data_IF_905830598679
#
_entry.id   IF_905830598679
#
_cell.length_a   1.000
_cell.length_b   1.000
_cell.length_c   1.000
_cell.angle_alpha   90.00
_cell.angle_beta   90.00
_cell.angle_gamma   90.00
#
_symmetry.space_group_name_H-M   'P 1'
#
loop_
_entity.id
_entity.type
_entity.pdbx_description
1 polymer ?
#
# COMPACT_ATOMS: atom_id res chain seq x y z
N UNK A 1 -16.08 7.00 -47.87
CA UNK A 1 -16.09 8.22 -46.94
C UNK A 1 -16.32 8.31 -45.48
N UNK A 2 -14.79 8.05 -44.87
CA UNK A 2 -14.79 7.87 -42.95
C UNK A 2 -15.70 9.09 -42.90
N UNK A 3 -16.59 8.74 -41.91
CA UNK A 3 -17.48 9.98 -41.15
C UNK A 3 -16.42 10.76 -39.98
N UNK A 4 -16.36 11.91 -40.33
CA UNK A 4 -15.49 12.91 -39.97
C UNK A 4 -16.29 12.85 -38.30
N UNK A 5 -15.42 13.11 -37.49
CA UNK A 5 -16.24 13.19 -35.98
C UNK A 5 -16.99 14.33 -35.40
N UNK A 6 -18.19 14.17 -35.28
CA UNK A 6 -18.54 15.76 -35.23
C UNK A 6 -17.25 16.72 -34.26
N UNK A 7 -17.15 17.88 -35.30
CA UNK A 7 -16.33 18.83 -34.45
C UNK A 7 -15.93 19.23 -32.36
N UNK A 8 -17.25 18.94 -32.22
CA UNK A 8 -17.69 18.59 -30.98
C UNK A 8 -16.94 17.47 -30.21
N UNK A 9 -16.98 16.75 -30.81
CA UNK A 9 -16.55 15.55 -30.06
C UNK A 9 -15.15 15.67 -29.75
N UNK A 10 -14.18 16.20 -30.76
CA UNK A 10 -12.93 16.72 -30.73
C UNK A 10 -12.54 17.89 -29.50
N UNK A 11 -13.25 18.59 -29.49
CA UNK A 11 -13.48 19.80 -28.53
C UNK A 11 -13.37 18.97 -27.65
N UNK A 12 -14.77 18.55 -27.17
CA UNK A 12 -14.82 17.49 -25.66
C UNK A 12 -13.47 16.94 -25.18
N UNK A 13 -12.63 16.16 -26.50
CA UNK A 13 -11.68 15.39 -26.29
C UNK A 13 -10.51 16.13 -26.18
N UNK A 14 -10.48 17.61 -26.23
CA UNK A 14 -9.44 18.51 -26.17
C UNK A 14 -9.62 18.65 -24.30
N UNK A 15 -11.04 19.43 -24.21
CA UNK A 15 -11.50 19.90 -22.94
C UNK A 15 -10.90 18.55 -21.60
N UNK A 16 -11.37 17.42 -21.95
CA UNK A 16 -11.14 16.29 -21.21
C UNK A 16 -9.67 16.28 -20.82
N UNK A 17 -8.69 16.31 -22.07
CA UNK A 17 -7.23 16.28 -21.81
C UNK A 17 -6.50 17.60 -20.91
N UNK A 18 -7.40 18.70 -21.14
CA UNK A 18 -6.77 19.57 -20.30
C UNK A 18 -7.36 19.69 -18.93
N UNK A 19 -8.49 19.53 -18.41
CA UNK A 19 -9.15 18.98 -17.16
C UNK A 19 -8.82 17.60 -15.97
N UNK A 20 -7.62 16.91 -17.45
CA UNK A 20 -6.92 15.31 -16.68
C UNK A 20 -8.55 14.41 -16.72
N UNK A 21 -9.63 14.62 -17.13
CA UNK A 21 -10.27 13.98 -17.12
C UNK A 21 -10.46 12.68 -18.22
N UNK A 22 -9.39 11.52 -17.73
CA UNK A 22 -8.82 10.68 -18.24
C UNK A 22 -10.05 9.51 -19.15
N UNK A 23 -10.98 9.40 -17.53
CA UNK A 23 -11.63 8.18 -17.84
C UNK A 23 -13.09 8.49 -19.02
N UNK A 24 -13.38 10.18 -18.26
CA UNK A 24 -14.48 10.64 -19.35
C UNK A 24 -14.17 10.36 -20.82
N UNK A 25 -12.68 10.45 -21.25
CA UNK A 25 -12.20 10.39 -22.98
C UNK A 25 -12.24 9.63 -23.17
N UNK A 26 -12.20 8.54 -22.57
CA UNK A 26 -11.93 6.57 -22.95
C UNK A 26 -13.30 6.45 -23.20
N UNK A 27 -14.33 6.62 -21.71
CA UNK A 27 -16.08 6.42 -22.20
C UNK A 27 -16.69 7.21 -22.84
N UNK A 28 -16.58 8.31 -22.62
CA UNK A 28 -17.46 9.33 -23.62
C UNK A 28 -17.85 8.85 -24.83
N UNK A 29 -17.20 8.72 -25.46
CA UNK A 29 -17.90 7.90 -27.15
C UNK A 29 -18.69 6.69 -27.18
N UNK A 30 -18.84 5.66 -26.12
CA UNK A 30 -19.88 4.77 -25.91
C UNK A 30 -21.23 5.49 -24.92
N UNK A 31 -20.90 6.14 -24.30
CA UNK A 31 -21.74 7.04 -23.25
C UNK A 31 -22.76 7.68 -24.10
N UNK A 32 -22.27 8.13 -25.04
CA UNK A 32 -23.03 9.46 -25.87
C UNK A 32 -23.76 8.29 -27.02
N UNK A 33 -23.62 7.57 -27.67
CA UNK A 33 -24.19 7.00 -28.47
C UNK A 33 -25.19 6.22 -27.72
N UNK A 34 -25.26 5.60 -26.14
CA UNK A 34 -25.92 5.18 -25.21
C UNK A 34 -27.13 5.91 -25.15
N UNK A 35 -26.78 7.21 -24.54
CA UNK A 35 -27.21 8.13 -24.02
C UNK A 35 -28.40 8.76 -25.02
N UNK A 36 -28.01 8.47 -26.46
CA UNK A 36 -28.81 9.07 -27.18
C UNK A 36 -29.84 8.02 -27.79
N UNK A 37 -29.72 6.61 -28.02
CA UNK A 37 -30.14 5.54 -28.21
C UNK A 37 -31.13 5.42 -27.08
N UNK A 38 -31.03 5.67 -26.08
CA UNK A 38 -32.19 5.74 -24.94
C UNK A 38 -32.47 6.75 -24.53
N UNK A 39 -32.54 7.62 -25.38
CA UNK A 39 -32.81 9.18 -24.73
C UNK A 39 -32.61 9.66 -23.54
N UNK A 40 -31.26 9.46 -22.91
CA UNK A 40 -31.37 10.00 -21.32
C UNK A 40 -31.24 11.13 -21.52
N UNK A 41 -31.85 11.88 -19.99
CA UNK A 41 -31.49 13.14 -19.87
C UNK A 41 -29.83 14.00 -19.71
N UNK A 42 -29.72 14.62 -20.07
CA UNK A 42 -28.08 15.47 -19.94
C UNK A 42 -27.77 15.32 -18.84
N UNK A 43 -28.25 15.32 -17.62
CA UNK A 43 -27.95 15.00 -16.15
C UNK A 43 -27.65 14.02 -16.09
N UNK A 44 -28.66 12.96 -16.48
CA UNK A 44 -28.05 11.30 -16.56
C UNK A 44 -26.96 11.19 -17.44
N UNK A 45 -26.44 11.50 -18.38
CA UNK A 45 -25.29 11.93 -19.42
C UNK A 45 -24.05 12.08 -18.22
N UNK A 46 -24.02 13.16 -17.75
CA UNK A 46 -22.95 14.03 -17.32
C UNK A 46 -23.26 13.02 -15.67
N UNK A 47 -24.11 12.45 -15.18
CA UNK A 47 -23.65 11.87 -13.83
C UNK A 47 -22.77 10.66 -14.14
N UNK A 48 -23.73 9.41 -15.52
CA UNK A 48 -22.33 8.43 -15.61
C UNK A 48 -21.11 8.98 -16.06
N UNK A 49 -20.79 9.84 -16.66
CA UNK A 49 -19.61 10.28 -17.36
C UNK A 49 -18.62 10.66 -15.92
N UNK A 50 -18.93 11.39 -14.96
CA UNK A 50 -18.10 11.21 -13.89
C UNK A 50 -18.57 10.59 -13.04
N UNK A 51 -19.10 9.83 -12.43
CA UNK A 51 -18.90 8.27 -12.00
C UNK A 51 -18.05 8.09 -12.31
N UNK A 52 -18.28 7.36 -13.63
CA UNK A 52 -16.85 6.64 -14.55
C UNK A 52 -15.34 7.29 -14.56
N UNK A 53 -15.29 8.60 -14.50
CA UNK A 53 -14.18 9.63 -13.54
C UNK A 53 -13.95 9.13 -12.43
N UNK A 54 -14.53 9.25 -11.13
CA UNK A 54 -14.59 9.31 -10.15
C UNK A 54 -13.61 7.96 -9.91
N UNK A 55 -14.50 6.59 -10.38
CA UNK A 55 -14.52 5.40 -10.12
C UNK A 55 -13.07 4.87 -10.64
N UNK A 56 -12.19 5.75 -11.54
CA UNK A 56 -10.86 5.15 -12.38
C UNK A 56 -9.95 5.85 -11.50
N UNK A 57 -10.20 7.06 -11.40
CA UNK A 57 -9.41 7.35 -10.58
C UNK A 57 -9.48 7.01 -9.12
N UNK A 58 -10.05 6.29 -8.10
CA UNK A 58 -9.94 5.39 -7.21
C UNK A 58 -9.39 4.30 -7.61
N UNK A 59 -9.31 3.39 -8.55
CA UNK A 59 -8.58 2.26 -9.37
C UNK A 59 -6.76 3.01 -9.74
N UNK A 60 -7.02 3.61 -9.84
CA UNK A 60 -5.50 4.16 -10.48
C UNK A 60 -5.11 4.57 -9.23
N UNK A 61 -5.25 4.96 -8.29
CA UNK A 61 -4.96 5.40 -6.89
C UNK A 61 -4.52 4.42 -6.14
N UNK A 62 -5.67 3.16 -5.85
CA UNK A 62 -4.66 1.82 -5.56
C UNK A 62 -4.14 1.23 -5.93
N UNK A 63 -4.09 1.30 -7.90
CA UNK A 63 -3.12 0.53 -8.01
C UNK A 63 -1.43 1.12 -8.14
N UNK A 64 -1.49 2.58 -7.81
CA UNK A 64 -0.29 3.20 -7.54
C UNK A 64 0.57 2.99 -6.59
N UNK A 65 -0.61 3.13 -5.38
CA UNK A 65 -0.26 2.83 -4.15
C UNK A 65 -0.22 1.35 -3.89
N UNK A 66 -0.56 0.37 -4.41
CA UNK A 66 0.09 -0.75 -4.51
C UNK A 66 0.92 -1.62 -5.14
N UNK A 67 1.47 -0.64 -6.51
CA UNK A 67 2.87 -0.11 -7.43
C UNK A 67 4.12 0.53 -6.49
N UNK A 68 3.66 1.10 -5.33
CA UNK A 68 4.70 2.05 -4.73
C UNK A 68 4.93 1.31 -3.29
N UNK A 69 4.48 0.17 -2.89
CA UNK A 69 4.36 -0.30 -1.51
C UNK A 69 5.10 -1.79 -2.09
N UNK A 70 5.32 -2.23 -3.21
CA UNK A 70 6.28 -3.18 -3.30
C UNK A 70 6.19 -4.40 -2.76
N UNK A 71 4.68 -4.83 -2.65
CA UNK A 71 4.80 -6.09 -2.00
C UNK A 71 5.54 -7.28 -2.64
N UNK A 72 5.37 -8.28 -2.13
CA UNK A 72 6.59 -9.40 -2.66
C UNK A 72 5.78 -10.51 -3.79
N UNK A 73 4.60 -10.84 -3.03
CA UNK A 73 3.48 -11.79 -3.93
C UNK A 73 2.20 -11.56 -4.02
N UNK A 74 1.71 -10.40 -3.84
CA UNK A 74 0.59 -9.78 -4.10
C UNK A 74 -0.18 -10.40 -3.02
N UNK A 75 0.09 -11.24 -2.17
CA UNK A 75 -0.74 -11.87 -1.27
C UNK A 75 -1.96 -10.78 -0.29
N UNK A 76 -3.39 -11.22 -0.57
CA UNK A 76 -4.70 -11.02 -0.17
C UNK A 76 -5.81 -11.67 0.61
N UNK A 77 -6.82 -11.14 1.35
CA UNK A 77 -7.03 -12.49 2.17
C UNK A 77 -8.30 -13.20 1.48
N UNK A 78 -8.44 -12.66 -0.04
CA UNK A 78 -9.40 -14.02 -0.84
C UNK A 78 -8.47 -14.98 -1.08
N UNK A 79 -7.23 -15.39 -0.68
CA UNK A 79 -6.46 -16.28 -0.49
C UNK A 79 -6.49 -16.83 0.76
N UNK A 80 -6.72 -16.35 1.73
CA UNK A 80 -6.18 -16.85 2.83
C UNK A 80 -7.26 -17.28 3.93
N UNK A 81 -6.40 -18.46 4.20
CA UNK A 81 -7.67 -19.51 5.30
C UNK A 81 -7.36 -19.08 6.77
N UNK A 82 -8.27 -18.63 7.29
CA UNK A 82 -8.86 -18.06 8.59
C UNK A 82 -8.42 -19.43 9.50
N UNK A 83 -9.40 -19.98 9.21
CA UNK A 83 -9.17 -21.48 9.78
C UNK A 83 -8.23 -22.41 10.29
N UNK A 84 -6.93 -22.10 9.45
CA UNK A 84 -6.29 -23.05 9.25
C UNK A 84 -4.88 -22.50 10.22
N UNK A 85 -5.04 -20.45 10.52
CA UNK A 85 -4.12 -19.87 10.59
C UNK A 85 -3.60 -20.03 12.40
N UNK A 86 -2.61 -19.75 12.95
CA UNK A 86 -2.54 -19.85 14.56
C UNK A 86 -2.78 -18.30 15.02
N UNK A 87 -3.20 -17.46 14.14
CA UNK A 87 -3.48 -16.64 15.04
C UNK A 87 -5.14 -16.65 15.16
N UNK A 88 -6.20 -16.10 16.55
CA UNK A 88 -7.42 -16.78 16.49
C UNK A 88 -8.56 -15.50 15.75
N UNK A 89 -9.23 -16.05 15.00
CA UNK A 89 -10.18 -15.50 14.47
C UNK A 89 -11.00 -13.81 14.76
N UNK A 90 -11.06 -14.28 16.25
CA UNK A 90 -11.83 -12.72 16.44
C UNK A 90 -10.41 -11.47 16.45
N UNK A 91 -8.71 -11.53 16.56
CA UNK A 91 -7.80 -11.04 16.75
C UNK A 91 -7.91 -10.78 15.15
N UNK A 92 -7.58 -11.73 14.20
CA UNK A 92 -7.88 -11.35 12.83
C UNK A 92 -8.58 -10.15 12.62
N UNK A 93 -9.87 -10.50 12.84
CA UNK A 93 -11.03 -9.29 12.46
C UNK A 93 -11.17 -7.88 13.42
N UNK A 94 -10.49 -7.93 14.61
CA UNK A 94 -9.82 -6.69 14.64
C UNK A 94 -8.75 -6.51 14.04
N UNK A 95 -7.49 -6.91 13.69
CA UNK A 95 -6.90 -6.47 12.64
C UNK A 95 -7.37 -5.98 11.65
N UNK A 96 -8.16 -6.65 11.07
CA UNK A 96 -8.65 -5.98 9.61
C UNK A 96 -9.47 -4.81 9.65
N UNK A 97 -10.41 -4.34 11.05
CA UNK A 97 -10.73 -3.51 11.49
C UNK A 97 -10.50 -2.01 10.99
N UNK A 98 -8.37 -2.10 10.78
CA UNK A 98 -7.09 -1.00 10.71
C UNK A 98 -7.64 0.19 11.68
N UNK A 99 -8.23 0.38 12.98
CA UNK A 99 -8.81 0.90 14.00
C UNK A 99 -7.01 1.26 14.58
N UNK A 100 -6.10 0.28 14.60
CA UNK A 100 -4.99 0.49 14.92
C UNK A 100 -4.23 1.19 14.37
N UNK A 101 -4.45 1.00 13.08
CA UNK A 101 -3.71 1.95 11.81
C UNK A 101 -3.82 3.22 12.12
N UNK A 102 -5.00 3.54 12.79
CA UNK A 102 -5.46 5.27 12.63
C UNK A 102 -4.92 6.08 14.31
N UNK A 103 -4.58 4.61 15.15
CA UNK A 103 -4.26 5.15 16.03
C UNK A 103 -2.69 5.18 16.52
N UNK A 104 -2.28 4.70 15.11
CA UNK A 104 -0.44 4.76 15.49
C UNK A 104 0.13 3.36 16.38
N UNK A 105 -1.23 2.74 16.30
CA UNK A 105 -0.34 1.23 17.29
C UNK A 105 0.36 0.18 16.36
N UNK A 106 1.77 -0.53 17.00
CA UNK A 106 2.41 -1.56 16.00
C UNK A 106 2.13 -2.72 16.60
N UNK A 107 2.16 -3.51 15.73
CA UNK A 107 1.77 -5.17 15.34
C UNK A 107 3.01 -5.79 15.56
N UNK A 108 3.46 -7.09 16.01
CA UNK A 108 4.41 -7.88 16.34
C UNK A 108 3.89 -9.45 15.93
N UNK A 109 4.07 -9.66 14.41
CA UNK A 109 3.83 -11.00 14.45
C UNK A 109 4.49 -12.33 14.30
N UNK A 110 5.15 -12.82 15.70
CA UNK A 110 5.72 -13.88 15.95
C UNK A 110 5.03 -15.12 15.74
N UNK A 111 6.24 -16.12 15.11
CA UNK A 111 5.99 -17.58 14.97
C UNK A 111 6.99 -18.73 14.33
N UNK A 112 6.96 -19.73 14.18
CA UNK A 112 7.67 -20.21 13.65
C UNK A 112 7.48 -20.31 11.94
N UNK A 113 8.88 -20.60 11.18
CA UNK A 113 8.61 -20.40 9.29
C UNK A 113 7.33 -21.52 9.09
N UNK A 114 6.60 -20.79 7.78
CA UNK A 114 5.31 -21.68 7.57
C UNK A 114 4.26 -21.60 7.70
N UNK A 115 4.72 -20.71 8.71
CA UNK A 115 2.83 -20.27 9.88
C UNK A 115 2.30 -19.23 9.08
N UNK A 116 2.06 -18.50 8.17
CA UNK A 116 1.46 -17.80 6.99
C UNK A 116 1.65 -16.61 7.46
N UNK A 117 2.66 -16.03 8.60
CA UNK A 117 2.91 -14.51 9.04
C UNK A 117 3.58 -13.11 7.73
N UNK A 118 4.10 -13.79 6.68
CA UNK A 118 4.17 -12.89 5.45
C UNK A 118 2.79 -12.74 4.53
N UNK A 119 2.38 -13.44 4.52
CA UNK A 119 1.00 -13.74 3.62
C UNK A 119 -0.06 -12.82 5.06
N UNK A 120 -0.24 -13.58 6.02
CA UNK A 120 -1.13 -12.61 6.66
C UNK A 120 -0.54 -11.00 6.68
N UNK A 121 0.58 -10.63 7.21
CA UNK A 121 1.04 -9.01 6.69
C UNK A 121 0.73 -8.50 5.30
N UNK A 122 1.16 -9.22 4.41
CA UNK A 122 0.80 -8.76 3.13
C UNK A 122 -0.48 -8.25 2.72
N UNK A 123 -1.84 -9.15 3.15
CA UNK A 123 -2.76 -9.36 3.06
C UNK A 123 -3.31 -8.38 3.71
N UNK A 124 -2.63 -7.85 4.67
CA UNK A 124 -3.14 -6.66 5.96
C UNK A 124 -2.87 -5.50 4.91
N UNK A 125 -1.55 -5.60 4.53
CA UNK A 125 -1.13 -4.44 3.66
C UNK A 125 -1.93 -4.04 2.29
N UNK A 126 -2.16 -4.92 1.93
CA UNK A 126 -2.96 -4.87 0.74
C UNK A 126 -4.49 -4.41 1.16
N UNK A 127 -4.96 -4.87 2.14
CA UNK A 127 -6.65 -4.50 2.27
C UNK A 127 -6.54 -2.99 3.16
N UNK A 128 -5.06 -2.39 4.19
CA UNK A 128 -5.47 -0.99 4.07
C UNK A 128 -5.03 -0.08 2.88
N UNK A 129 -4.38 -0.61 1.88
CA UNK A 129 -4.25 0.57 0.51
C UNK A 129 -6.07 0.63 0.33
N UNK A 130 -6.85 -0.64 0.13
CA UNK A 130 -7.99 -0.52 -0.27
C UNK A 130 -8.62 0.30 1.19
N UNK A 131 -8.44 0.35 1.80
CA UNK A 131 -9.20 1.38 2.88
C UNK A 131 -8.74 2.68 2.42
N UNK A 132 -8.08 2.92 1.88
CA UNK A 132 -7.29 4.10 1.72
C UNK A 132 -6.01 4.83 1.93
N UNK A 133 -5.27 3.87 3.53
CA UNK A 133 -3.85 4.21 3.73
C UNK A 133 -2.87 4.07 2.45
N UNK A 134 -1.87 4.67 2.90
CA UNK A 134 -0.39 4.54 2.19
C UNK A 134 0.61 3.32 3.19
N UNK A 135 0.84 2.90 1.85
CA UNK A 135 1.58 1.39 2.54
C UNK A 135 3.18 1.48 2.04
N UNK A 136 4.20 1.27 3.05
CA UNK A 136 5.62 0.86 2.84
C UNK A 136 5.46 -0.51 2.89
N UNK A 137 6.51 -1.49 1.78
CA UNK A 137 6.87 -3.00 2.63
C UNK A 137 8.57 -2.61 2.33
N UNK A 138 9.22 -3.41 4.02
CA UNK A 138 10.47 -3.68 3.52
C UNK A 138 10.45 -5.04 3.77
N UNK A 139 11.42 -5.68 2.93
CA UNK A 139 12.20 -7.21 3.86
C UNK A 139 13.42 -6.46 4.65
N UNK A 140 14.35 -7.18 5.57
CA UNK A 140 15.18 -6.77 6.75
C UNK A 140 16.55 -6.39 5.65
N UNK A 141 16.54 -6.99 4.61
CA UNK A 141 18.00 -6.72 3.58
C UNK A 141 17.71 -5.78 2.90
N UNK A 142 16.33 -5.33 2.89
CA UNK A 142 15.96 -3.68 1.94
C UNK A 142 16.25 -2.71 2.57
N UNK A 143 16.08 -2.85 4.30
CA UNK A 143 16.44 -1.42 4.95
C UNK A 143 18.30 -1.36 4.89
N UNK A 144 19.04 -2.65 5.24
CA UNK A 144 20.45 -2.78 5.07
C UNK A 144 21.01 -2.18 3.79
N UNK A 145 20.23 -2.58 2.80
CA UNK A 145 20.98 -2.21 1.25
C UNK A 145 20.35 -0.66 1.35
N UNK A 146 19.33 0.17 2.10
CA UNK A 146 19.22 1.12 1.85
C UNK A 146 20.36 2.21 2.65
N UNK A 147 20.30 1.48 3.76
CA UNK A 147 21.88 2.12 4.68
C UNK A 147 23.17 1.94 4.24
N UNK A 148 23.31 0.92 3.29
CA UNK A 148 24.81 1.02 2.83
C UNK A 148 24.85 2.39 1.93
N UNK A 149 23.54 2.09 0.97
CA UNK A 149 23.63 2.58 -0.19
C UNK A 149 24.06 4.53 0.34
N UNK A 150 23.33 5.12 1.20
CA UNK A 150 22.69 6.06 1.49
C UNK A 150 23.75 6.90 2.35
N UNK A 151 24.77 5.75 3.74
CA UNK A 151 26.00 6.19 3.77
C UNK A 151 27.01 6.55 3.11
N UNK A 152 27.61 6.19 2.11
CA UNK A 152 28.09 6.83 1.46
C UNK A 152 28.36 8.21 1.11
N UNK A 153 26.92 8.84 0.84
CA UNK A 153 26.65 10.26 0.71
C UNK A 153 26.15 11.06 1.53
N UNK A 154 26.45 10.58 2.88
CA UNK A 154 25.67 11.01 4.31
C UNK A 154 23.83 11.85 3.95
N UNK A 155 23.24 10.45 3.07
CA UNK A 155 21.93 10.79 2.74
C UNK A 155 20.89 9.65 3.58
N UNK A 156 21.16 9.30 4.71
CA UNK A 156 20.30 8.48 5.67
C UNK A 156 19.40 9.08 5.46
N UNK A 157 19.36 9.73 6.53
CA UNK A 157 18.15 10.99 6.84
C UNK A 157 16.41 10.98 5.69
N UNK A 158 17.51 11.45 4.59
CA UNK A 158 17.15 11.89 3.26
C UNK A 158 15.98 10.61 2.32
N UNK A 159 16.26 9.01 3.10
CA UNK A 159 16.21 8.29 2.56
C UNK A 159 15.11 7.66 3.45
N UNK A 160 15.02 7.77 4.48
CA UNK A 160 13.64 7.48 5.40
C UNK A 160 12.53 8.75 5.23
N UNK A 161 12.72 10.00 4.60
CA UNK A 161 11.91 10.96 4.12
C UNK A 161 10.39 10.07 3.47
N UNK A 162 10.87 9.73 2.03
CA UNK A 162 9.33 8.80 1.49
C UNK A 162 8.75 7.86 2.49
N UNK A 163 9.57 7.39 3.48
CA UNK A 163 8.73 6.00 4.19
C UNK A 163 8.13 6.62 5.24
N UNK A 164 8.30 8.03 6.01
CA UNK A 164 7.28 8.48 6.17
C UNK A 164 5.97 9.44 6.23
N UNK A 165 5.50 8.92 5.00
CA UNK A 165 4.49 9.62 3.98
C UNK A 165 3.72 7.76 4.03
N UNK A 166 4.02 7.24 4.54
CA UNK A 166 3.26 5.99 4.83
C UNK A 166 2.72 6.02 6.11
N UNK A 167 1.72 5.50 6.06
CA UNK A 167 0.49 5.39 7.34
C UNK A 167 0.77 4.08 8.10
N UNK A 168 1.26 2.40 7.22
CA UNK A 168 1.86 1.91 7.88
C UNK A 168 2.71 1.31 7.26
N UNK A 169 3.89 1.18 7.64
CA UNK A 169 4.97 0.52 7.41
C UNK A 169 5.37 -0.86 8.00
N UNK A 170 5.54 -2.18 6.56
CA UNK A 170 5.64 -3.95 7.03
C UNK A 170 6.72 -4.09 6.65
N UNK A 171 7.62 -4.57 7.59
CA UNK A 171 8.95 -4.92 7.89
C UNK A 171 8.87 -6.67 8.01
N UNK A 172 9.15 -7.98 7.00
CA UNK A 172 9.00 -8.65 6.91
C UNK A 172 9.97 -9.86 7.34
N UNK A 173 10.29 -10.85 8.02
CA UNK A 173 11.35 -11.84 7.97
C UNK A 173 12.59 -11.63 9.22
N UNK A 174 12.32 -10.78 10.26
CA UNK A 174 13.07 -10.58 10.80
C UNK A 174 13.20 -12.04 11.61
N UNK A 175 14.35 -12.22 11.61
CA UNK A 175 15.23 -13.19 13.06
C UNK A 175 15.28 -15.00 11.76
N UNK A 176 15.67 -14.89 10.17
CA UNK A 176 15.82 -15.94 9.66
C UNK A 176 17.23 -16.19 9.81
N UNK A 177 17.68 -14.97 9.34
CA UNK A 177 19.30 -14.79 9.22
C UNK A 177 20.06 -13.99 10.57
N UNK A 178 21.15 -14.34 10.98
CA UNK A 178 21.84 -13.20 11.90
C UNK A 178 21.40 -11.41 11.03
N UNK A 179 21.17 -10.75 11.91
CA UNK A 179 21.17 -9.34 11.51
C UNK A 179 22.17 -8.70 11.49
N UNK A 180 22.10 -8.14 10.19
CA UNK A 180 23.85 -7.36 10.21
C UNK A 180 23.34 -5.86 10.62
N UNK A 181 24.65 -5.46 10.88
CA UNK A 181 24.99 -4.48 11.36
C UNK A 181 24.00 -2.84 11.16
N UNK A 182 24.11 -2.80 9.70
CA UNK A 182 23.26 -2.10 8.89
C UNK A 182 22.13 -2.24 9.09
N UNK A 183 21.76 -3.21 8.78
CA UNK A 183 19.98 -3.79 8.78
C UNK A 183 19.74 -3.37 10.23
N UNK A 184 20.17 -3.25 11.55
CA UNK A 184 20.19 -3.35 12.86
C UNK A 184 19.96 -1.94 13.04
N UNK A 185 20.60 -1.14 12.53
CA UNK A 185 20.77 0.61 12.15
C UNK A 185 19.23 0.94 10.98
N UNK A 186 19.09 0.17 9.98
CA UNK A 186 17.78 0.59 9.38
C UNK A 186 16.86 0.17 10.69
N UNK A 187 16.59 -0.60 10.70
CA UNK A 187 15.28 -1.15 11.66
C UNK A 187 15.35 -0.08 12.98
N UNK A 188 16.29 0.37 13.53
CA UNK A 188 16.13 0.75 14.90
C UNK A 188 15.62 2.47 13.95
N UNK A 189 16.26 2.97 13.45
CA UNK A 189 16.17 4.27 12.68
C UNK A 189 14.59 4.47 11.81
N UNK A 190 14.24 3.18 11.47
CA UNK A 190 12.91 3.43 11.18
C UNK A 190 11.82 3.28 12.27
N UNK A 191 11.73 2.23 13.47
CA UNK A 191 11.31 2.41 14.68
C UNK A 191 11.42 3.75 15.06
N UNK A 192 12.16 4.84 15.50
CA UNK A 192 12.58 5.85 16.47
C UNK A 192 11.56 6.38 15.30
N UNK A 193 11.49 6.85 13.55
CA UNK A 193 11.26 7.67 12.95
C UNK A 193 9.75 7.27 12.84
N UNK A 194 8.93 6.35 13.04
CA UNK A 194 7.85 6.16 13.01
C UNK A 194 7.03 6.15 14.81
N UNK A 195 8.17 6.12 15.55
CA UNK A 195 7.70 6.42 16.83
C UNK A 195 6.32 7.70 17.03
N UNK A 196 4.89 6.49 17.80
CA UNK A 196 3.92 7.59 17.93
C UNK A 196 3.62 8.26 16.76
N UNK A 197 3.92 8.11 15.39
CA UNK A 197 3.48 8.75 14.52
C UNK A 197 2.97 8.23 13.32
N UNK A 198 3.57 6.90 13.26
CA UNK A 198 3.20 5.74 12.23
C UNK A 198 3.12 4.08 12.98
N UNK A 199 2.02 3.85 12.18
CA UNK A 199 1.94 2.04 12.53
C UNK A 199 2.91 1.25 11.78
N UNK A 200 3.72 0.62 12.88
CA UNK A 200 4.93 -0.61 12.10
C UNK A 200 4.26 -2.02 12.52
N UNK A 201 4.14 -3.04 11.58
CA UNK A 201 4.12 -4.22 11.33
C UNK A 201 5.46 -4.96 11.11
N UNK A 202 5.92 -5.90 12.54
CA UNK A 202 7.12 -6.54 12.38
C UNK A 202 6.41 -8.09 12.18
N UNK A 203 6.97 -9.02 11.25
CA UNK A 203 6.73 -10.21 10.99
C UNK A 203 8.71 -10.89 11.38
N UNK A 204 7.95 -11.91 12.17
CA UNK A 204 9.58 -12.35 12.89
C UNK A 204 9.27 -13.64 13.40
N UNK A 205 10.53 -14.81 12.99
CA UNK A 205 10.34 -16.05 13.65
C UNK A 205 10.76 -16.02 14.72
N UNK A 206 11.59 -14.91 15.62
CA UNK A 206 11.93 -14.92 16.44
C UNK A 206 10.85 -14.88 17.85
N UNK A 207 11.05 -15.65 19.09
CA UNK A 207 10.15 -15.43 20.30
C UNK A 207 10.17 -13.86 20.60
N UNK A 208 9.15 -13.41 20.88
CA UNK A 208 9.21 -11.83 21.53
C UNK A 208 10.33 -11.53 22.38
N UNK A 209 10.67 -12.52 23.53
CA UNK A 209 11.91 -12.11 24.22
C UNK A 209 13.18 -12.46 23.89
N UNK A 210 13.39 -12.89 22.38
CA UNK A 210 14.32 -12.61 21.79
C UNK A 210 14.61 -11.02 20.90
N UNK A 211 14.12 -10.45 20.54
CA UNK A 211 13.74 -9.26 20.72
C UNK A 211 14.88 -8.37 20.94
N UNK A 212 15.40 -8.79 22.68
CA UNK A 212 16.11 -7.89 23.12
C UNK A 212 17.87 -8.58 22.73
N UNK A 213 18.13 -9.12 21.45
CA UNK A 213 19.01 -9.69 21.13
C UNK A 213 19.05 -8.79 19.32
N UNK A 214 18.31 -8.31 18.92
CA UNK A 214 18.08 -7.58 17.56
C UNK A 214 18.59 -5.95 17.70
N UNK A 215 18.64 -5.56 19.23
CA UNK A 215 19.01 -4.11 19.39
C UNK A 215 19.97 -4.22 20.50
N UNK A 216 21.05 -3.40 19.77
CA UNK A 216 22.07 -3.52 21.01
C UNK A 216 22.09 -2.59 22.17
N UNK A 217 21.98 -3.00 23.60
CA UNK A 217 21.72 -1.98 24.05
C UNK A 217 22.63 -0.55 24.05
N UNK A 218 23.79 -0.86 23.20
CA UNK A 218 24.13 0.60 23.09
C UNK A 218 23.89 1.32 22.44
N UNK A 219 23.47 1.12 21.75
CA UNK A 219 22.56 2.20 20.26
C UNK A 219 21.60 3.04 21.06
N UNK A 220 20.77 3.06 22.47
CA UNK A 220 20.37 3.79 23.19
C UNK A 220 20.27 4.65 24.02
#
# INVERSE_FOLDING_TARGET
MTPIAPPVLDELTGLCRRLRLKYVREQMPDVLLTAKAQRWDPAEMLRVLLIAEAEGRDRATIENRRKKARFPAGKTFDAWDAARSPIPKPTQDALRSLEWVTRAENLVVCGPSGTGKSHFCEALGQHAIEAGHVVAWFSIEDLATLIRRHRIDDTITKAFTPILKADLVIIDDIGLLPITPDAAEGLYRLIDACYEQRSVVVSSNLHPSGFDQLIDPNIA
#
